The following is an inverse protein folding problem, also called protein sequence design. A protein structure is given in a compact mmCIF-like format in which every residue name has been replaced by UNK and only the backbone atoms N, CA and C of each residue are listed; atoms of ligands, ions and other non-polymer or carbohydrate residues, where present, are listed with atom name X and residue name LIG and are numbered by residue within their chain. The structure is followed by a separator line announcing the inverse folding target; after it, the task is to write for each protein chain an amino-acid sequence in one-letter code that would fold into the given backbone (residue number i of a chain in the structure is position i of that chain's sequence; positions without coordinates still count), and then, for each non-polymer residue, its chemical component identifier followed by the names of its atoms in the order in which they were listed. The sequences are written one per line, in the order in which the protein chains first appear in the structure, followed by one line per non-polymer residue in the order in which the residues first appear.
data_IF_926143942256
#
_entry.id   IF_926143942256
#
_cell.length_a   1.000
_cell.length_b   1.000
_cell.length_c   1.000
_cell.angle_alpha   90.00
_cell.angle_beta   90.00
_cell.angle_gamma   90.00
#
_symmetry.space_group_name_H-M   'P 1'
#
loop_
_entity.id
_entity.type
_entity.pdbx_description
1 polymer ?
#
# COMPACT_ATOMS: atom_id res chain seq x y z
N UNK A 1 -21.78 -69.58 -29.30
CA UNK A 1 -22.53 -68.54 -29.30
C UNK A 1 -21.96 -67.30 -29.59
N UNK A 2 -22.34 -66.90 -31.19
CA UNK A 2 -23.16 -65.55 -31.65
C UNK A 2 -22.54 -64.51 -30.93
N UNK A 3 -22.89 -63.25 -31.73
CA UNK A 3 -22.75 -63.08 -33.34
C UNK A 3 -21.26 -61.74 -33.18
N UNK A 4 -21.21 -62.00 -34.91
CA UNK A 4 -20.53 -60.87 -35.44
C UNK A 4 -21.13 -59.62 -34.98
N UNK A 5 -20.59 -58.15 -35.47
CA UNK A 5 -20.80 -57.42 -36.59
C UNK A 5 -19.85 -56.16 -36.29
N UNK A 6 -18.99 -55.93 -37.60
CA UNK A 6 -18.05 -55.48 -38.16
C UNK A 6 -18.84 -54.35 -38.51
N UNK A 7 -18.18 -53.36 -38.76
CA UNK A 7 -18.56 -52.41 -39.05
C UNK A 7 -17.34 -51.27 -39.32
N UNK A 8 -16.22 -51.18 -40.68
CA UNK A 8 -15.60 -49.93 -40.70
C UNK A 8 -16.34 -48.76 -41.02
N UNK A 9 -15.65 -47.52 -40.34
CA UNK A 9 -15.48 -46.49 -40.66
C UNK A 9 -14.01 -45.86 -41.46
N UNK A 10 -14.11 -45.82 -42.54
CA UNK A 10 -13.04 -45.35 -43.65
C UNK A 10 -12.22 -43.70 -43.40
N UNK A 11 -11.42 -43.62 -43.03
CA UNK A 11 -10.79 -42.70 -43.91
C UNK A 11 -10.93 -41.55 -44.34
N UNK A 12 -10.47 -40.42 -43.43
CA UNK A 12 -10.38 -38.81 -43.43
C UNK A 12 -9.40 -38.05 -43.19
N UNK A 13 -7.83 -38.66 -43.44
CA UNK A 13 -7.04 -37.72 -43.16
C UNK A 13 -6.79 -36.41 -44.22
N UNK A 14 -7.35 -35.44 -43.31
CA UNK A 14 -7.02 -33.73 -43.03
C UNK A 14 -5.70 -32.87 -42.87
N UNK A 15 -4.87 -33.55 -43.03
CA UNK A 15 -3.41 -32.66 -42.13
C UNK A 15 -3.64 -31.17 -42.90
N UNK A 16 -4.27 -30.72 -42.08
CA UNK A 16 -4.03 -29.22 -41.75
C UNK A 16 -2.88 -28.51 -41.33
N UNK A 17 -2.12 -28.12 -42.11
CA UNK A 17 -0.89 -27.76 -40.69
C UNK A 17 -1.33 -25.92 -40.79
N UNK A 18 -1.67 -26.25 -38.94
CA UNK A 18 -1.91 -25.07 -38.49
C UNK A 18 -0.56 -23.84 -38.00
N UNK A 19 -0.19 -22.67 -37.99
CA UNK A 19 0.60 -22.62 -37.31
C UNK A 19 0.28 -22.10 -35.93
N UNK A 20 1.67 -22.28 -35.52
CA UNK A 20 1.37 -22.41 -34.29
C UNK A 20 1.38 -21.09 -33.55
N UNK A 21 0.74 -20.35 -33.27
CA UNK A 21 0.51 -18.92 -32.65
C UNK A 21 0.13 -19.20 -31.03
N UNK A 22 1.16 -18.85 -30.37
CA UNK A 22 1.20 -18.75 -28.40
C UNK A 22 0.12 -17.99 -28.22
N UNK A 23 -0.85 -18.93 -28.16
CA UNK A 23 -1.73 -18.13 -26.97
C UNK A 23 -1.99 -18.74 -25.69
N UNK A 24 -0.96 -18.28 -25.05
CA UNK A 24 -1.01 -17.93 -23.37
C UNK A 24 -2.12 -16.87 -23.08
N UNK A 25 -2.81 -17.25 -22.14
CA UNK A 25 -3.61 -15.89 -21.58
C UNK A 25 -2.68 -15.62 -21.32
N UNK A 26 -2.18 -13.80 -21.36
CA UNK A 26 -1.98 -13.20 -21.14
C UNK A 26 -2.78 -12.38 -20.22
N UNK A 27 -3.15 -12.97 -19.30
CA UNK A 27 -3.59 -12.30 -17.82
C UNK A 27 -2.39 -11.45 -18.03
N UNK A 28 -2.54 -10.51 -18.35
CA UNK A 28 -1.85 -8.88 -17.57
C UNK A 28 -2.54 -8.92 -16.55
N UNK A 29 -2.36 -9.07 -15.45
CA UNK A 29 -2.49 -8.73 -13.92
C UNK A 29 -1.38 -7.29 -14.38
N UNK A 30 -3.00 -6.15 -14.73
CA UNK A 30 -2.27 -4.58 -14.93
C UNK A 30 -1.97 -4.33 -13.39
N UNK A 31 -0.92 -3.79 -13.00
CA UNK A 31 -0.11 -3.79 -11.69
C UNK A 31 -0.76 -2.23 -11.87
N UNK A 32 -1.64 -2.40 -10.75
CA UNK A 32 -2.13 -1.16 -10.53
C UNK A 32 -1.03 -0.31 -10.27
N UNK A 33 -0.97 1.22 -11.27
CA UNK A 33 -0.92 1.89 -10.37
C UNK A 33 -1.68 3.40 -11.88
N UNK A 34 -2.99 3.06 -11.64
CA UNK A 34 -3.93 4.29 -12.41
C UNK A 34 -3.55 5.81 -11.43
N UNK A 35 -2.74 5.70 -11.45
CA UNK A 35 -2.43 7.50 -10.69
C UNK A 35 -2.28 8.44 -11.77
N UNK A 36 -3.53 8.98 -12.08
CA UNK A 36 -3.51 9.91 -12.36
C UNK A 36 -1.91 11.25 -12.18
N UNK A 37 -1.54 11.35 -13.07
CA UNK A 37 -0.50 13.14 -13.76
C UNK A 37 -1.35 13.80 -12.82
N UNK A 38 -1.21 14.60 -11.63
CA UNK A 38 -1.31 16.07 -11.57
C UNK A 38 -0.11 16.60 -10.46
N UNK A 39 0.47 17.37 -10.97
CA UNK A 39 1.23 18.34 -10.37
C UNK A 39 2.57 17.81 -9.13
N UNK A 40 3.40 17.57 -9.94
CA UNK A 40 4.91 17.48 -8.75
C UNK A 40 4.87 18.64 -8.38
N UNK A 41 4.60 18.58 -6.92
CA UNK A 41 4.69 18.93 -6.00
C UNK A 41 5.79 17.76 -5.46
N UNK A 42 7.04 18.16 -4.86
CA UNK A 42 7.96 16.58 -4.66
C UNK A 42 7.27 16.20 -3.22
N UNK A 43 6.69 15.38 -3.50
CA UNK A 43 6.61 14.34 -2.41
C UNK A 43 7.52 13.54 -1.65
N UNK A 44 7.35 14.29 -0.46
CA UNK A 44 8.58 13.69 0.53
C UNK A 44 8.84 12.20 0.80
N UNK A 45 7.85 11.39 0.10
CA UNK A 45 8.04 9.92 0.66
C UNK A 45 7.82 9.24 -1.20
N UNK A 46 8.08 9.93 -2.08
CA UNK A 46 7.81 9.13 -3.30
C UNK A 46 8.30 7.87 -3.35
N UNK A 47 9.76 7.94 -2.94
CA UNK A 47 10.50 6.54 -2.80
C UNK A 47 9.78 5.80 -2.00
N UNK A 48 9.04 5.88 -0.96
CA UNK A 48 8.16 4.91 -0.23
C UNK A 48 7.11 4.60 -0.96
N UNK A 49 6.48 4.56 -1.90
CA UNK A 49 5.30 4.53 -2.71
C UNK A 49 6.01 3.42 -3.44
N UNK A 50 5.49 2.08 -3.40
CA UNK A 50 6.21 1.35 -4.00
C UNK A 50 6.80 0.25 -3.79
N UNK A 51 7.62 1.06 -2.92
CA UNK A 51 9.52 0.31 -2.75
C UNK A 51 8.84 -0.82 -1.65
N UNK A 52 8.04 -0.69 -0.79
CA UNK A 52 7.81 -1.95 0.48
C UNK A 52 6.20 -2.66 -0.07
N UNK A 53 6.48 -3.69 0.26
CA UNK A 53 4.79 -4.33 0.45
C UNK A 53 3.87 -3.40 1.83
N UNK A 54 2.73 -3.55 1.24
CA UNK A 54 1.97 -3.47 2.00
C UNK A 54 1.92 -3.83 3.64
N UNK A 55 2.32 -5.00 3.46
CA UNK A 55 3.14 -5.41 5.29
C UNK A 55 3.93 -5.17 6.00
N UNK A 56 4.66 -4.97 5.11
CA UNK A 56 6.09 -4.41 5.51
C UNK A 56 5.83 -3.25 5.89
N UNK A 57 5.33 -2.09 5.33
CA UNK A 57 4.63 -0.93 5.82
C UNK A 57 3.69 -0.87 7.16
N UNK A 58 3.03 -2.02 7.13
CA UNK A 58 2.02 -1.71 8.04
C UNK A 58 2.80 -2.69 9.54
N UNK A 59 3.44 -3.20 9.57
CA UNK A 59 4.68 -3.93 10.52
C UNK A 59 5.92 -2.94 11.25
N UNK A 60 6.12 -1.89 9.94
CA UNK A 60 6.84 -0.74 10.61
C UNK A 60 6.22 0.28 11.07
N UNK A 61 4.84 0.50 10.75
CA UNK A 61 4.36 1.47 11.28
C UNK A 61 3.70 1.19 12.56
N UNK A 62 3.35 -0.05 12.64
CA UNK A 62 2.73 -0.58 13.92
C UNK A 62 3.74 -0.57 14.69
N UNK A 63 4.62 -1.05 14.88
CA UNK A 63 5.83 -0.84 16.12
C UNK A 63 6.16 1.07 16.61
N UNK A 64 6.21 1.83 15.82
CA UNK A 64 6.50 2.86 15.97
C UNK A 64 5.85 4.02 16.24
N UNK A 65 5.41 4.53 14.96
CA UNK A 65 4.29 5.70 14.87
C UNK A 65 3.09 5.38 15.23
N UNK A 66 2.32 3.95 14.94
CA UNK A 66 1.01 4.08 15.49
C UNK A 66 0.64 4.16 17.10
N UNK A 67 1.69 3.74 17.77
CA UNK A 67 1.26 3.72 19.36
C UNK A 67 1.50 5.18 19.36
N UNK A 68 1.63 6.14 19.25
CA UNK A 68 1.88 7.12 19.33
C UNK A 68 0.47 7.67 18.95
N UNK A 69 0.18 8.19 17.49
CA UNK A 69 -0.80 8.69 17.21
C UNK A 69 -2.32 8.04 17.46
N UNK A 70 -2.47 6.91 17.87
CA UNK A 70 -3.60 6.65 18.72
C UNK A 70 -3.63 6.82 20.09
N UNK A 71 -3.13 6.53 20.99
CA UNK A 71 -2.63 7.12 22.21
C UNK A 71 -3.02 8.74 22.00
N UNK A 72 -2.60 9.70 21.31
CA UNK A 72 -2.76 11.19 21.25
C UNK A 72 -3.53 11.68 20.26
N UNK A 73 -3.89 10.91 19.16
CA UNK A 73 -4.88 11.48 18.53
C UNK A 73 -6.05 10.86 17.71
N UNK A 74 -6.11 9.52 18.44
CA UNK A 74 -7.50 8.84 18.33
C UNK A 74 -9.00 8.95 18.52
N UNK A 75 -8.71 9.79 19.42
CA UNK A 75 -10.45 10.20 19.78
C UNK A 75 -11.06 10.87 19.15
N UNK A 76 -10.60 11.75 18.02
CA UNK A 76 -10.62 12.27 16.66
C UNK A 76 -10.52 11.67 15.48
N UNK A 77 -9.47 11.15 15.19
CA UNK A 77 -9.06 10.66 13.77
C UNK A 77 -8.92 9.24 14.01
N UNK A 78 -9.46 8.06 15.17
CA UNK A 78 -9.74 7.08 15.06
C UNK A 78 -11.53 6.69 14.68
N UNK A 79 -12.06 8.02 15.11
CA UNK A 79 -13.61 7.99 15.38
C UNK A 79 -14.23 8.52 14.04
N UNK A 80 -14.29 10.08 14.65
CA UNK A 80 -15.18 10.86 13.47
C UNK A 80 -14.38 11.99 12.66
N UNK A 81 -13.38 12.14 12.33
CA UNK A 81 -12.60 13.40 12.06
C UNK A 81 -11.46 12.55 11.14
N UNK A 82 -11.53 12.88 9.79
CA UNK A 82 -10.71 12.55 8.49
C UNK A 82 -9.36 13.57 8.75
N UNK A 83 -8.43 13.18 7.99
CA UNK A 83 -8.33 11.65 7.77
C UNK A 83 -8.30 11.05 9.18
N UNK A 84 -8.84 9.98 8.96
CA UNK A 84 -8.50 8.55 9.63
C UNK A 84 -7.38 7.57 10.22
N UNK A 85 -6.54 8.31 10.68
CA UNK A 85 -5.24 7.54 10.74
C UNK A 85 -4.87 6.73 11.92
N UNK A 86 -5.74 7.09 12.96
CA UNK A 86 -5.58 6.65 14.57
C UNK A 86 -6.56 5.55 14.16
N UNK A 87 -6.16 4.46 13.79
CA UNK A 87 -7.31 3.44 13.70
C UNK A 87 -6.64 2.06 14.25
N UNK A 88 -6.88 0.93 14.50
CA UNK A 88 -6.47 -0.38 14.83
C UNK A 88 -5.93 -0.80 13.53
N UNK A 89 -6.63 -0.59 12.66
CA UNK A 89 -6.01 -1.18 10.91
C UNK A 89 -4.47 -0.42 10.98
N UNK A 90 -3.20 -1.23 11.03
CA UNK A 90 -2.23 -0.87 10.90
C UNK A 90 -1.77 0.15 9.05
N UNK A 91 -2.07 -1.03 8.33
CA UNK A 91 -1.93 -0.48 7.11
C UNK A 91 -2.75 0.53 6.62
N UNK A 92 -4.15 0.80 6.88
CA UNK A 92 -5.05 1.86 7.04
C UNK A 92 -4.77 3.10 7.17
N UNK A 93 -3.78 3.11 8.62
CA UNK A 93 -3.31 4.19 9.03
C UNK A 93 -2.25 4.48 8.17
N UNK A 94 -1.20 3.81 8.02
CA UNK A 94 -0.33 3.77 7.41
C UNK A 94 -0.54 4.98 5.88
N UNK A 95 -0.96 3.85 5.20
CA UNK A 95 -1.97 4.40 3.98
C UNK A 95 -2.27 5.74 4.19
N UNK A 96 -3.06 5.94 4.87
CA UNK A 96 -3.86 7.30 5.21
C UNK A 96 -2.87 8.21 5.33
N UNK A 97 -2.01 8.10 6.27
CA UNK A 97 -0.92 9.16 6.49
C UNK A 97 0.00 9.51 5.72
N UNK A 98 0.35 8.24 4.56
CA UNK A 98 1.22 8.90 3.28
C UNK A 98 0.38 9.71 2.38
N UNK A 99 -0.84 8.75 1.97
CA UNK A 99 -1.90 9.70 1.15
C UNK A 99 -2.23 10.95 1.04
N UNK A 100 -2.53 10.82 2.69
CA UNK A 100 -2.73 12.73 2.63
C UNK A 100 -1.30 13.77 3.10
N UNK A 101 -0.28 13.16 3.01
CA UNK A 101 0.80 13.40 3.15
C UNK A 101 1.34 14.59 4.46
N UNK A 102 0.08 13.62 5.49
CA UNK A 102 0.82 13.64 6.95
C UNK A 102 1.86 13.58 7.42
N UNK A 103 2.72 12.96 7.30
CA UNK A 103 4.25 12.45 7.40
C UNK A 103 4.74 13.08 6.48
N UNK A 104 6.32 13.17 6.31
CA UNK A 104 7.26 13.32 5.57
C UNK A 104 8.34 12.51 6.59
N UNK A 105 8.94 11.81 6.21
CA UNK A 105 9.93 10.44 6.64
C UNK A 105 11.12 11.02 6.26
N UNK A 106 11.60 11.43 5.37
CA UNK A 106 13.02 12.31 5.57
C UNK A 106 13.51 13.41 6.32
N UNK A 107 12.29 13.44 6.38
CA UNK A 107 12.34 15.01 7.67
C UNK A 107 10.91 15.54 8.70
N UNK A 108 11.05 13.95 9.57
CA UNK A 108 9.96 14.43 11.19
C UNK A 108 9.53 15.67 11.04
N UNK A 109 10.25 16.68 11.33
CA UNK A 109 10.14 17.94 11.64
C UNK A 109 9.60 18.73 10.98
N UNK A 110 9.34 18.46 9.10
CA UNK A 110 9.02 18.92 8.28
C UNK A 110 7.20 18.32 8.08
N UNK A 111 7.28 17.17 8.95
CA UNK A 111 5.63 16.75 8.63
C UNK A 111 4.59 17.55 8.99
N UNK A 112 3.42 17.33 8.41
CA UNK A 112 2.33 18.43 8.35
C UNK A 112 1.43 18.12 9.83
N UNK A 113 1.78 17.05 10.32
CA UNK A 113 1.05 16.49 11.68
C UNK A 113 2.20 17.18 12.70
N UNK A 114 3.21 17.20 12.49
CA UNK A 114 3.77 17.86 13.71
C UNK A 114 3.69 19.14 13.55
N UNK A 115 3.65 20.04 12.53
CA UNK A 115 4.14 21.24 12.33
C UNK A 115 2.10 21.99 12.43
N UNK A 116 1.55 20.69 12.43
CA UNK A 116 -0.12 21.49 13.01
C UNK A 116 0.15 21.55 14.63
N UNK A 117 0.60 20.26 15.45
CA UNK A 117 0.57 20.62 16.56
C UNK A 117 1.06 21.98 16.81
N UNK A 118 2.48 21.93 16.58
CA UNK A 118 3.03 23.42 16.85
C UNK A 118 2.67 24.78 16.87
N UNK A 119 1.82 24.20 16.00
CA UNK A 119 0.79 25.84 15.48
C UNK A 119 -0.35 25.51 16.60
N UNK A 120 -0.63 25.10 17.64
CA UNK A 120 -1.76 24.66 18.17
C UNK A 120 -2.91 23.41 18.54
N UNK A 121 -2.68 22.79 16.96
CA UNK A 121 -3.94 21.86 16.89
C UNK A 121 -4.19 21.12 18.28
N UNK A 122 -5.26 20.34 18.61
CA UNK A 122 -5.73 20.32 19.80
C UNK A 122 -5.22 18.74 20.62
N UNK A 123 -3.69 18.75 20.33
CA UNK A 123 -3.01 17.55 21.42
C UNK A 123 -1.80 18.88 21.87
N UNK A 124 -1.23 18.17 22.89
CA UNK A 124 -0.19 19.10 23.67
C UNK A 124 1.25 18.53 22.72
N UNK A 125 1.76 20.18 22.76
CA UNK A 125 2.82 20.12 22.81
C UNK A 125 4.23 19.34 22.59
N UNK A 126 3.62 18.94 24.07
CA UNK A 126 4.50 17.89 24.68
C UNK A 126 4.55 16.59 23.77
N UNK A 127 3.48 16.54 23.18
CA UNK A 127 3.72 15.24 21.60
C UNK A 127 4.72 15.10 20.60
N UNK A 128 5.14 16.39 20.27
CA UNK A 128 5.83 16.90 19.23
C UNK A 128 6.87 15.76 18.78
N UNK A 129 7.89 15.53 20.28
CA UNK A 129 9.13 14.96 20.15
C UNK A 129 8.63 13.27 20.24
N UNK A 130 7.61 12.55 20.27
CA UNK A 130 7.30 11.24 20.42
C UNK A 130 6.61 11.28 18.99
N UNK A 131 6.02 12.35 18.50
CA UNK A 131 5.76 11.96 16.47
C UNK A 131 7.30 11.89 16.04
N UNK A 132 8.21 13.07 16.09
CA UNK A 132 9.37 13.10 15.63
C UNK A 132 9.89 11.97 15.48
N UNK A 133 10.08 11.39 17.14
CA UNK A 133 10.58 9.82 17.31
C UNK A 133 10.05 9.01 16.55
N UNK A 134 8.47 8.75 16.49
CA UNK A 134 7.92 7.70 15.97
C UNK A 134 7.83 7.90 14.68
N UNK A 135 7.94 9.20 13.86
CA UNK A 135 8.41 9.09 12.26
C UNK A 135 9.44 8.77 12.09
N UNK A 136 10.88 9.09 12.90
CA UNK A 136 12.20 8.54 12.14
C UNK A 136 12.02 6.98 12.78
N UNK A 137 11.41 6.69 13.50
CA UNK A 137 11.28 5.08 13.52
C UNK A 137 10.77 4.53 12.44
N UNK A 138 9.64 4.91 11.93
CA UNK A 138 8.82 4.23 11.13
C UNK A 138 9.95 4.07 9.87
N UNK A 139 10.95 5.27 9.49
CA UNK A 139 11.81 5.41 8.54
C UNK A 139 12.56 4.49 8.57
N UNK A 140 13.37 4.11 9.89
CA UNK A 140 14.26 3.50 10.23
C UNK A 140 14.13 1.55 10.18
N UNK A 141 12.75 1.29 9.94
CA UNK A 141 12.14 0.08 10.10
C UNK A 141 11.92 -0.30 8.26
N UNK A 142 11.88 0.65 8.30
CA UNK A 142 11.59 0.53 6.52
C UNK A 142 12.94 0.54 5.66
N UNK A 143 14.02 1.49 6.09
CA UNK A 143 15.35 1.13 5.62
C UNK A 143 16.27 0.14 5.98
N UNK A 144 15.54 -1.06 7.11
CA UNK A 144 16.64 -1.98 7.12
C UNK A 144 15.68 -3.02 6.63
N UNK A 145 14.83 -3.23 5.44
CA UNK A 145 14.44 -3.93 5.25
C UNK A 145 15.24 -4.41 3.63
#
# INVERSE_FOLDING_TARGET
MNRFRILMFVLGAAVVLAPFQNCAPSHTEGTGNFFSTNSAGDDPNSDIQGSYTDQELADAFSKTLQPVVKTNCGTCHGVFQNPKFAVDDALSGAKTMLDNKLVNLSDANASKIVQKILNGHNAPVTVVPNLVEGINGWNAELEAL
#
